data_IF_219477862698
#
_entry.id   IF_219477862698
#
_cell.length_a   1.000
_cell.length_b   1.000
_cell.length_c   1.000
_cell.angle_alpha   90.00
_cell.angle_beta   90.00
_cell.angle_gamma   90.00
#
_symmetry.space_group_name_H-M   'P 1'
#
loop_
_entity.id
_entity.type
_entity.pdbx_description
1 polymer ?
#
# COMPACT_ATOMS: atom_id res chain seq x y z
N UNK A 1 1.35 -41.78 11.34
CA UNK A 1 1.32 -40.39 10.74
C UNK A 1 2.33 -39.84 11.21
N UNK A 2 3.22 -39.30 10.45
CA UNK A 2 4.37 -38.15 10.17
C UNK A 2 3.97 -37.16 10.65
N UNK A 3 4.62 -36.86 11.90
CA UNK A 3 4.70 -35.16 11.96
C UNK A 3 5.86 -34.16 11.70
N UNK A 4 5.45 -33.38 10.34
CA UNK A 4 6.80 -32.46 10.02
C UNK A 4 6.54 -32.04 8.91
N UNK A 5 5.31 -31.94 7.68
CA UNK A 5 5.19 -31.53 6.45
C UNK A 5 5.48 -30.18 7.04
N UNK A 6 5.89 -29.03 5.77
CA UNK A 6 5.89 -27.81 5.50
C UNK A 6 4.29 -26.99 6.07
N UNK A 7 3.89 -26.44 7.17
CA UNK A 7 3.12 -26.08 7.13
C UNK A 7 2.83 -25.05 5.82
N UNK A 8 1.56 -25.17 5.20
CA UNK A 8 1.26 -24.14 4.10
C UNK A 8 1.13 -22.85 4.45
N UNK A 9 2.13 -21.91 4.79
CA UNK A 9 1.91 -20.68 4.59
C UNK A 9 0.41 -20.46 3.37
N UNK A 10 -0.07 -19.86 4.08
CA UNK A 10 -1.41 -19.74 3.52
C UNK A 10 -1.40 -18.04 3.26
N UNK A 11 -1.34 -17.93 1.82
CA UNK A 11 -0.58 -16.25 1.30
C UNK A 11 -2.36 -16.22 1.04
N UNK A 12 -2.88 -14.57 1.47
CA UNK A 12 -3.73 -14.23 1.19
C UNK A 12 -3.70 -13.11 0.02
N UNK A 13 -4.37 -12.98 -1.46
CA UNK A 13 -4.44 -12.05 -2.32
C UNK A 13 -5.52 -11.79 -2.38
N UNK A 14 -5.32 -10.34 -2.40
CA UNK A 14 -6.04 -9.52 -2.68
C UNK A 14 -5.73 -8.82 -3.96
N UNK A 15 -7.01 -8.09 -4.89
CA UNK A 15 -6.25 -7.38 -5.83
C UNK A 15 -7.80 -6.21 -6.09
N UNK A 16 -7.44 -5.07 -5.04
CA UNK A 16 -8.55 -3.90 -5.59
C UNK A 16 -8.32 -3.42 -6.91
N UNK A 17 -9.51 -3.49 -7.12
CA UNK A 17 -9.63 -2.70 -8.79
C UNK A 17 -9.93 -1.12 -8.38
N UNK A 18 -9.57 0.14 -9.03
CA UNK A 18 -10.32 1.02 -8.51
C UNK A 18 -10.22 2.41 -9.86
N UNK A 19 -11.02 2.45 -10.62
CA UNK A 19 -11.16 3.07 -11.67
C UNK A 19 -11.58 4.55 -11.43
N UNK A 20 -10.72 5.36 -11.99
CA UNK A 20 -10.86 6.96 -11.66
C UNK A 20 -10.87 7.68 -12.83
N UNK A 21 -11.73 8.97 -12.58
CA UNK A 21 -11.97 9.64 -13.86
C UNK A 21 -10.46 10.87 -14.26
N UNK A 22 -9.56 9.76 -14.48
CA UNK A 22 -8.03 10.41 -14.68
C UNK A 22 -7.46 9.32 -15.67
N UNK A 23 -6.90 10.12 -16.76
CA UNK A 23 -6.17 9.11 -17.38
C UNK A 23 -5.19 8.93 -16.48
N UNK A 24 -4.00 7.87 -17.39
CA UNK A 24 -3.20 7.37 -16.42
C UNK A 24 -1.86 8.38 -15.74
N UNK A 25 -1.64 9.63 -17.09
CA UNK A 25 -0.73 10.61 -17.15
C UNK A 25 -0.67 11.68 -15.71
N UNK A 26 -2.28 11.92 -16.14
CA UNK A 26 -2.90 13.12 -15.35
C UNK A 26 -2.92 11.97 -13.38
N UNK A 27 -3.31 10.84 -13.63
CA UNK A 27 -2.88 10.07 -12.40
C UNK A 27 -1.43 10.35 -11.43
N UNK A 28 -0.70 10.12 -12.10
CA UNK A 28 1.36 10.33 -12.37
C UNK A 28 1.53 11.47 -11.63
N UNK A 29 0.50 12.76 -12.21
CA UNK A 29 0.95 13.74 -11.15
C UNK A 29 0.30 14.29 -10.09
N UNK A 30 -0.94 13.16 -10.32
CA UNK A 30 -2.11 13.11 -8.85
C UNK A 30 -1.10 12.61 -8.06
N UNK A 31 -0.73 11.33 -8.47
CA UNK A 31 0.08 10.18 -7.11
C UNK A 31 1.72 11.16 -6.92
N UNK A 32 2.24 11.66 -7.29
CA UNK A 32 3.07 12.60 -6.95
C UNK A 32 2.85 13.72 -5.93
N UNK A 33 1.98 14.42 -6.55
CA UNK A 33 1.28 15.39 -5.31
C UNK A 33 1.03 14.45 -3.70
N UNK A 34 0.25 14.00 -4.05
CA UNK A 34 -0.24 12.79 -3.22
C UNK A 34 1.09 12.48 -2.05
N UNK A 35 1.93 11.94 -2.97
CA UNK A 35 3.02 11.12 -1.69
C UNK A 35 4.00 13.40 -1.34
N UNK A 36 3.98 13.68 -2.06
CA UNK A 36 4.75 15.18 -1.66
C UNK A 36 3.84 16.04 -0.56
N UNK A 37 2.27 15.51 -0.39
CA UNK A 37 1.12 16.45 0.68
C UNK A 37 1.21 14.94 1.95
N UNK A 38 1.56 14.46 1.65
CA UNK A 38 1.59 12.71 2.94
C UNK A 38 2.92 12.95 3.58
N UNK A 39 3.77 13.10 2.71
CA UNK A 39 5.37 13.16 3.53
C UNK A 39 5.81 14.19 4.12
N UNK A 40 4.49 15.70 3.84
CA UNK A 40 5.01 16.60 5.07
C UNK A 40 3.89 16.68 6.07
N UNK A 41 2.61 16.09 5.76
CA UNK A 41 1.73 15.47 7.00
C UNK A 41 3.00 14.28 7.93
N UNK A 42 3.68 13.42 7.50
CA UNK A 42 4.93 12.60 8.47
C UNK A 42 5.77 13.24 8.84
N UNK A 43 6.05 14.72 8.13
CA UNK A 43 7.33 15.23 8.78
C UNK A 43 6.91 16.62 9.81
N UNK A 44 6.06 16.85 10.01
CA UNK A 44 4.83 18.01 10.84
C UNK A 44 4.41 17.68 11.99
N UNK A 45 4.04 16.59 12.87
CA UNK A 45 3.73 15.99 14.12
C UNK A 45 4.74 15.65 14.72
N UNK A 46 4.56 16.53 16.33
CA UNK A 46 5.28 16.24 17.01
C UNK A 46 4.93 14.49 18.04
N UNK A 47 5.90 13.71 17.41
CA UNK A 47 5.73 12.39 17.54
C UNK A 47 5.06 11.81 15.96
N UNK A 48 5.31 12.04 14.67
CA UNK A 48 4.82 11.52 13.37
C UNK A 48 5.17 9.56 13.83
N UNK A 49 6.70 9.39 14.06
CA UNK A 49 6.52 8.07 14.41
C UNK A 49 6.94 7.53 12.79
N UNK A 50 7.61 8.27 11.74
CA UNK A 50 8.07 7.87 10.81
C UNK A 50 9.51 8.38 10.40
N UNK A 51 10.83 7.43 9.92
CA UNK A 51 11.86 8.02 9.78
C UNK A 51 12.13 7.30 8.38
N UNK A 52 12.62 8.43 7.54
CA UNK A 52 12.91 8.16 6.37
C UNK A 52 14.58 7.74 5.95
N UNK A 53 15.08 6.26 5.78
CA UNK A 53 16.16 6.27 5.67
C UNK A 53 16.97 6.12 4.30
N UNK A 54 15.93 6.26 3.56
CA UNK A 54 16.84 5.90 2.33
C UNK A 54 15.86 6.94 1.08
N UNK A 55 15.76 7.84 0.15
CA UNK A 55 15.11 8.29 -0.90
C UNK A 55 16.13 8.55 -2.34
N UNK A 56 16.32 7.71 -2.84
CA UNK A 56 17.22 8.13 -4.19
C UNK A 56 16.34 6.95 -5.54
N UNK A 57 17.21 7.91 -6.46
CA UNK A 57 16.76 7.00 -7.74
C UNK A 57 17.73 5.69 -7.63
N UNK A 58 16.60 4.82 -8.17
CA UNK A 58 17.68 3.38 -9.14
C UNK A 58 17.42 2.91 -10.24
N UNK A 59 17.96 1.99 -11.27
CA UNK A 59 18.08 1.76 -12.32
C UNK A 59 18.25 0.00 -12.77
N UNK A 60 17.80 -0.46 -11.55
CA UNK A 60 17.70 -2.18 -11.70
C UNK A 60 16.98 -2.98 -10.17
N UNK A 61 15.69 -1.97 -10.48
CA UNK A 61 14.64 -3.12 -9.44
C UNK A 61 13.19 -3.20 -10.02
N UNK A 62 12.55 -3.87 -9.29
CA UNK A 62 11.25 -3.67 -9.96
C UNK A 62 10.82 -2.75 -10.73
N UNK A 63 10.06 -3.24 -11.55
CA UNK A 63 9.51 -2.23 -12.66
C UNK A 63 10.54 -1.42 -13.76
N UNK A 64 11.80 -1.98 -13.23
CA UNK A 64 13.46 -1.58 -14.15
C UNK A 64 13.61 -0.15 -13.35
N UNK A 65 13.54 0.84 -13.56
CA UNK A 65 14.11 1.78 -13.06
C UNK A 65 12.96 3.09 -12.39
N UNK A 66 13.41 3.72 -11.10
CA UNK A 66 12.30 4.12 -10.83
C UNK A 66 12.79 5.29 -9.72
N UNK A 67 11.92 5.74 -8.25
CA UNK A 67 12.59 6.23 -7.18
C UNK A 67 12.51 4.65 -6.28
N UNK A 68 13.40 4.64 -5.38
CA UNK A 68 13.34 3.81 -3.76
C UNK A 68 13.50 4.74 -2.71
N UNK A 69 12.07 4.35 -2.10
CA UNK A 69 11.99 4.98 -0.38
C UNK A 69 12.13 3.62 0.73
N UNK A 70 13.12 3.80 1.50
CA UNK A 70 13.29 3.13 2.83
C UNK A 70 12.68 4.09 4.44
N UNK A 71 11.90 3.13 4.72
CA UNK A 71 11.25 4.10 5.78
C UNK A 71 10.60 3.63 6.90
N UNK A 72 10.97 3.66 8.24
CA UNK A 72 10.69 2.80 9.44
C UNK A 72 9.51 3.49 10.32
N UNK A 73 8.38 2.85 10.51
CA UNK A 73 6.99 3.44 10.99
C UNK A 73 7.16 3.17 13.04
N UNK A 74 7.31 3.69 13.76
CA UNK A 74 7.18 3.40 15.14
C UNK A 74 5.64 3.38 15.13
N UNK A 75 5.39 2.57 15.55
CA UNK A 75 3.74 2.08 15.29
C UNK A 75 3.42 1.94 16.99
N UNK A 76 4.13 1.94 17.56
CA UNK A 76 3.76 1.66 19.41
C UNK A 76 2.52 2.56 19.85
N UNK A 77 2.37 3.33 19.30
CA UNK A 77 1.11 3.95 20.07
C UNK A 77 -0.11 4.06 19.10
N UNK A 78 -0.13 3.25 18.06
CA UNK A 78 -1.29 3.34 17.18
C UNK A 78 -1.74 1.54 17.43
N UNK A 79 -1.35 0.47 17.96
CA UNK A 79 -1.69 -0.78 18.04
C UNK A 79 -2.75 -0.79 18.86
N UNK A 80 -3.17 -2.24 18.89
CA UNK A 80 -4.44 -2.37 20.19
C UNK A 80 -3.53 -3.19 21.40
N UNK A 81 -4.23 -2.34 22.59
CA UNK A 81 -3.52 -2.95 23.70
C UNK A 81 -3.25 -4.31 24.27
N UNK A 82 -4.03 -5.00 23.82
CA UNK A 82 -3.74 -6.88 23.74
C UNK A 82 -2.58 -6.87 22.88
N UNK A 83 -2.41 -6.02 21.74
CA UNK A 83 -0.91 -6.88 20.64
C UNK A 83 0.09 -5.96 21.27
N UNK A 84 -0.15 -4.66 22.21
CA UNK A 84 0.97 -3.64 22.87
C UNK A 84 1.84 -4.80 24.09
N UNK A 85 1.16 -5.50 24.90
CA UNK A 85 0.97 -6.35 26.05
C UNK A 85 2.01 -7.63 25.53
N UNK A 86 2.13 -8.15 24.40
CA UNK A 86 2.77 -9.80 23.63
C UNK A 86 4.50 -9.01 23.13
N UNK A 87 4.11 -7.79 22.87
CA UNK A 87 5.62 -7.48 22.23
C UNK A 87 6.50 -6.11 23.11
N UNK A 88 8.16 -6.80 23.22
CA UNK A 88 9.16 -6.22 24.09
C UNK A 88 8.93 -4.80 23.32
N UNK A 89 9.61 -3.70 24.27
CA UNK A 89 8.78 -1.87 24.51
C UNK A 89 9.71 -1.85 23.45
N UNK A 90 10.66 -2.22 22.91
CA UNK A 90 12.05 -2.18 21.77
C UNK A 90 11.38 -2.31 20.41
N UNK A 91 10.27 -3.21 20.28
CA UNK A 91 10.07 -4.29 19.03
C UNK A 91 8.61 -3.43 17.77
N UNK A 92 8.60 -2.07 18.36
CA UNK A 92 7.06 -1.42 17.94
C UNK A 92 7.68 -0.86 16.13
N UNK A 93 8.24 -1.81 15.66
CA UNK A 93 8.82 -0.69 13.69
C UNK A 93 8.65 -1.34 12.76
N UNK A 94 7.49 -1.24 12.17
CA UNK A 94 7.46 -1.47 10.44
C UNK A 94 8.04 -0.62 9.55
N UNK A 95 9.09 -1.75 8.82
CA UNK A 95 10.03 -1.43 7.81
C UNK A 95 8.53 -1.54 6.27
N UNK A 96 9.23 -0.09 5.76
CA UNK A 96 7.99 0.15 4.58
C UNK A 96 9.57 0.31 3.12
N UNK A 97 9.87 -0.86 1.96
CA UNK A 97 10.70 -0.53 1.38
C UNK A 97 9.39 -0.43 0.34
N UNK A 98 10.04 0.84 -0.75
CA UNK A 98 9.08 1.18 -1.61
C UNK A 98 9.64 1.30 -2.86
N UNK A 99 9.21 0.86 -4.18
CA UNK A 99 9.83 0.88 -5.31
C UNK A 99 8.78 1.76 -6.48
N UNK A 100 9.17 2.64 -7.13
CA UNK A 100 8.06 3.47 -7.83
C UNK A 100 8.79 3.87 -8.91
N UNK A 101 8.31 2.68 -10.23
CA UNK A 101 8.54 3.08 -11.32
C UNK A 101 7.82 3.24 -12.54
N UNK A 102 6.55 4.01 -12.19
CA UNK A 102 5.49 3.91 -12.92
C UNK A 102 5.26 4.12 -14.18
N UNK A 103 4.60 3.12 -14.65
CA UNK A 103 2.98 3.07 -14.27
C UNK A 103 3.40 1.82 -13.22
N UNK A 104 4.18 1.57 -12.72
CA UNK A 104 4.15 0.00 -12.05
C UNK A 104 4.81 1.03 -10.75
N UNK A 105 4.16 0.08 -9.12
CA UNK A 105 4.81 0.32 -7.77
C UNK A 105 4.93 -0.65 -7.46
N UNK A 106 5.63 -1.04 -6.20
CA UNK A 106 5.79 -2.19 -5.72
C UNK A 106 6.36 -1.62 -3.93
N UNK A 107 5.44 -1.60 -2.91
CA UNK A 107 5.75 -1.36 -1.31
C UNK A 107 5.43 -3.24 -0.39
N UNK A 108 6.75 -3.11 0.30
CA UNK A 108 6.57 -4.09 0.81
C UNK A 108 6.31 -3.46 2.63
N UNK A 109 5.82 -3.97 2.94
CA UNK A 109 6.09 -3.90 4.61
C UNK A 109 6.44 -5.09 5.24
N UNK A 110 7.60 -4.83 6.35
CA UNK A 110 8.36 -6.13 7.06
C UNK A 110 7.62 -5.37 8.45
N UNK A 111 8.26 -6.52 9.43
CA UNK A 111 8.25 -6.47 10.67
C UNK A 111 9.37 -7.10 11.68
N UNK A 112 10.43 -6.37 11.88
CA UNK A 112 11.12 -7.39 12.41
C UNK A 112 11.20 -8.23 13.25
N UNK A 113 9.96 -8.23 13.97
CA UNK A 113 9.61 -8.80 15.34
C UNK A 113 8.84 -9.93 15.08
N UNK A 114 8.25 -9.85 13.56
CA UNK A 114 6.67 -10.91 12.84
C UNK A 114 7.78 -11.36 12.02
N UNK A 115 9.26 -12.40 12.05
CA UNK A 115 9.16 -12.27 10.93
C UNK A 115 8.46 -13.66 9.60
N UNK A 116 7.75 -13.86 10.09
CA UNK A 116 6.48 -14.39 9.15
C UNK A 116 5.16 -13.34 8.81
N UNK A 117 5.44 -12.31 9.27
CA UNK A 117 4.21 -11.20 9.02
C UNK A 117 5.22 -10.42 7.43
N UNK A 118 4.09 -10.18 6.63
CA UNK A 118 4.69 -9.54 5.45
C UNK A 118 3.57 -9.61 4.61
N UNK A 119 3.60 -8.03 4.22
CA UNK A 119 2.56 -7.19 3.19
C UNK A 119 3.00 -6.45 1.80
N UNK A 120 2.77 -7.16 1.00
CA UNK A 120 3.36 -6.74 -0.45
C UNK A 120 2.23 -5.98 -1.03
N UNK A 121 2.34 -5.03 -1.43
CA UNK A 121 1.41 -4.28 -2.25
C UNK A 121 2.18 -3.93 -3.81
N UNK A 122 1.55 -4.67 -4.94
CA UNK A 122 1.86 -4.09 -6.16
C UNK A 122 0.69 -3.29 -6.92
N UNK A 123 1.42 -2.40 -7.73
CA UNK A 123 -0.12 -1.50 -8.38
C UNK A 123 0.48 -1.71 -10.06
N UNK A 124 -0.44 -1.59 -10.61
CA UNK A 124 -0.08 -0.98 -12.00
C UNK A 124 -1.33 -0.05 -12.50
N UNK A 125 -1.14 0.48 -13.25
CA UNK A 125 -1.77 1.53 -13.96
C UNK A 125 -2.37 1.54 -15.26
N UNK A 126 -3.37 1.31 -15.82
CA UNK A 126 -4.15 1.33 -16.98
C UNK A 126 -4.70 2.18 -17.75
N UNK A 127 -5.13 2.43 -19.10
CA UNK A 127 -5.42 3.30 -19.49
C UNK A 127 -6.95 2.31 -19.67
N UNK A 128 -8.13 1.79 -18.37
CA UNK A 128 -9.00 1.19 -18.60
C UNK A 128 -9.86 1.25 -17.46
N UNK A 129 -11.30 0.74 -17.68
CA UNK A 129 -12.24 0.62 -16.31
C UNK A 129 -12.07 -1.00 -15.40
N UNK A 130 -10.36 -1.59 -15.48
CA UNK A 130 -10.30 -2.73 -14.65
C UNK A 130 -11.06 -3.64 -15.21
N UNK A 131 -10.70 -3.70 -16.59
CA UNK A 131 -11.46 -5.18 -16.98
C UNK A 131 -10.43 -6.18 -17.13
N UNK A 132 -9.01 -5.72 -17.24
CA UNK A 132 -8.57 -7.02 -18.14
C UNK A 132 -7.84 -7.89 -16.27
N UNK A 133 -7.66 -9.31 -17.00
CA UNK A 133 -7.31 -10.20 -15.90
C UNK A 133 -5.78 -10.52 -16.29
N UNK A 134 -5.75 -10.96 -14.67
CA UNK A 134 -4.09 -11.52 -14.28
C UNK A 134 -3.32 -10.63 -14.64
N UNK A 135 -3.28 -9.35 -14.52
CA UNK A 135 -2.40 -8.10 -14.91
C UNK A 135 -0.85 -8.78 -14.46
N UNK A 136 -1.26 -9.14 -12.88
CA UNK A 136 0.24 -9.15 -12.02
C UNK A 136 0.86 -10.96 -12.56
N UNK A 137 0.08 -11.07 -13.61
CA UNK A 137 0.78 -12.39 -14.08
C UNK A 137 0.51 -13.66 -13.16
N UNK A 138 -0.07 -13.40 -11.89
CA UNK A 138 -0.24 -14.79 -11.07
C UNK A 138 -0.63 -16.39 -11.67
N UNK A 139 0.30 -16.86 -11.03
CA UNK A 139 0.38 -18.34 -11.37
C UNK A 139 -1.36 -19.10 -11.27
N UNK A 140 -1.22 -19.86 -12.02
CA UNK A 140 -2.68 -20.47 -11.67
C UNK A 140 -3.16 -21.00 -10.88
N UNK A 141 -2.61 -21.18 -9.42
CA UNK A 141 -2.67 -21.36 -8.25
C UNK A 141 -3.10 -20.08 -7.13
N UNK A 142 -2.26 -18.68 -7.55
CA UNK A 142 -2.43 -17.57 -6.70
C UNK A 142 -3.82 -17.26 -7.30
N UNK A 143 -3.87 -17.24 -8.68
CA UNK A 143 -5.00 -16.59 -9.45
C UNK A 143 -6.43 -16.85 -9.00
N UNK A 144 -6.88 -18.51 -8.48
CA UNK A 144 -7.72 -19.16 -8.11
C UNK A 144 -7.97 -19.01 -6.88
N UNK A 145 -7.02 -18.49 -5.87
CA UNK A 145 -7.36 -18.17 -4.65
C UNK A 145 -7.30 -16.39 -4.57
N UNK A 146 -7.18 -15.37 -5.54
CA UNK A 146 -6.89 -14.26 -5.63
C UNK A 146 -8.71 -14.06 -4.85
N UNK A 147 -8.71 -12.99 -4.45
CA UNK A 147 -10.35 -12.05 -4.25
C UNK A 147 -9.93 -10.78 -4.97
N UNK A 148 -10.82 -10.66 -5.95
CA UNK A 148 -11.28 -9.48 -6.83
C UNK A 148 -12.24 -8.47 -6.06
N UNK A 149 -11.71 -7.43 -5.48
CA UNK A 149 -12.46 -5.95 -5.31
C UNK A 149 -12.64 -4.78 -6.57
N UNK A 150 -13.64 -4.28 -6.08
CA UNK A 150 -13.91 -3.40 -7.44
C UNK A 150 -14.54 -1.94 -6.16
N UNK A 151 -13.45 -1.06 -6.60
CA UNK A 151 -13.88 0.17 -5.20
C UNK A 151 -14.62 1.26 -6.38
N UNK A 152 -15.84 1.21 -6.00
CA UNK A 152 -15.94 2.55 -6.42
C UNK A 152 -16.34 3.59 -5.65
N UNK A 153 -15.33 4.49 -5.88
CA UNK A 153 -14.94 5.94 -4.93
C UNK A 153 -16.05 6.84 -4.95
N UNK A 154 -17.53 6.73 -5.56
CA UNK A 154 -18.59 7.45 -5.65
C UNK A 154 -19.29 6.76 -4.65
N UNK A 155 -19.57 5.75 -4.33
CA UNK A 155 -20.55 4.84 -4.15
C UNK A 155 -20.00 4.00 -3.01
N UNK A 156 -19.02 3.40 -2.85
CA UNK A 156 -18.27 3.04 -1.54
C UNK A 156 -17.63 3.99 -0.48
N UNK A 157 -18.62 4.76 0.01
CA UNK A 157 -18.18 6.06 0.81
C UNK A 157 -18.26 5.65 2.08
N UNK A 158 -17.11 6.53 2.44
CA UNK A 158 -16.96 6.16 4.14
C UNK A 158 -17.88 6.61 4.94
N UNK A 159 -18.34 5.59 6.75
CA UNK A 159 -19.50 6.67 7.41
C UNK A 159 -18.72 6.64 8.57
N UNK A 160 -19.64 8.03 9.13
CA UNK A 160 -18.89 8.41 10.65
C UNK A 160 -17.87 8.55 10.69
N UNK A 161 -17.02 8.34 11.47
CA UNK A 161 -15.77 9.77 12.09
C UNK A 161 -14.82 9.60 11.12
N UNK A 162 -14.86 8.34 10.19
CA UNK A 162 -13.94 8.75 8.86
C UNK A 162 -14.14 9.11 8.10
N UNK A 163 -15.23 10.05 7.90
CA UNK A 163 -16.18 10.70 6.50
C UNK A 163 -15.35 12.60 5.73
N UNK A 164 -14.87 12.70 5.58
CA UNK A 164 -14.72 14.22 5.54
C UNK A 164 -15.29 14.97 4.26
N UNK A 165 -16.34 15.79 4.14
CA UNK A 165 -16.90 16.41 3.10
C UNK A 165 -15.90 17.11 2.03
N UNK A 166 -14.93 17.42 2.23
CA UNK A 166 -13.96 18.58 1.63
C UNK A 166 -13.71 17.38 1.10
N UNK A 167 -13.01 15.63 1.24
CA UNK A 167 -12.58 15.01 0.47
C UNK A 167 -13.65 13.69 -0.40
N UNK A 168 -14.94 14.31 0.14
CA UNK A 168 -16.34 13.28 -0.49
C UNK A 168 -16.21 13.56 -2.09
N UNK A 169 -15.84 12.59 -3.35
CA UNK A 169 -16.08 12.98 -4.64
C UNK A 169 -17.54 12.93 -5.20
N UNK A 170 -18.29 12.69 -4.39
CA UNK A 170 -19.56 13.18 -5.13
C UNK A 170 -20.14 14.67 -4.42
N UNK A 171 -19.98 15.24 -4.09
CA UNK A 171 -19.64 16.72 -3.61
C UNK A 171 -18.86 17.30 -4.53
N UNK A 172 -17.72 17.05 -4.67
CA UNK A 172 -16.67 17.72 -4.98
C UNK A 172 -16.59 17.97 -6.94
N UNK A 173 -16.18 19.25 -7.53
CA UNK A 173 -16.39 20.12 -9.20
C UNK A 173 -15.13 20.45 -9.20
N UNK A 174 -14.51 20.18 -9.97
CA UNK A 174 -13.07 20.65 -10.67
C UNK A 174 -13.84 22.23 -10.79
N UNK A 175 -12.91 22.89 -10.66
CA UNK A 175 -12.55 24.36 -10.94
C UNK A 175 -11.96 24.83 -12.03
N UNK A 176 -10.96 23.36 -12.86
CA UNK A 176 -10.37 23.84 -13.73
C UNK A 176 -10.68 23.09 -14.61
#
# INVERSE_FOLDING_TARGET
>A
RVPGGPRRVVMLIKEYRIPLPLTVDEYRIAQLYMIAKKSREESKGAGSGVEILVNEPYDNGPGGQGQYTHKIYHVGSHLPGWFKSLLPKSALSVEEEAWNAYPYTKTRYTCPFVEKFSLEIETKYFPDNGHQENVFSLSGSELRNRIVDMIDVVKDQLYGGDYLKEEDPTVYQSQK
#
